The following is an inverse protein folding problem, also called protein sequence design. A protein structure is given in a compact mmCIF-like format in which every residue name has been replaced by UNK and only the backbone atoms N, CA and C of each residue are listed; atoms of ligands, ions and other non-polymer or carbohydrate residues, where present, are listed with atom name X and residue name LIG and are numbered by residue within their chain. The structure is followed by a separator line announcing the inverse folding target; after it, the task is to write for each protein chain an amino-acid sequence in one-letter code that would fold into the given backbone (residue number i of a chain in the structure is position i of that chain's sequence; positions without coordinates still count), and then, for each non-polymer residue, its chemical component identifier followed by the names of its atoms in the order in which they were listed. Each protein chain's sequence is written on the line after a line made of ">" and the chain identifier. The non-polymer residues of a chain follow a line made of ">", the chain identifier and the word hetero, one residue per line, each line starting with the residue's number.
data_IF_184301760366
#
_entry.id   IF_184301760366
#
_cell.length_a   1.000
_cell.length_b   1.000
_cell.length_c   1.000
_cell.angle_alpha   90.00
_cell.angle_beta   90.00
_cell.angle_gamma   90.00
#
_symmetry.space_group_name_H-M   'P 1'
#
loop_
_entity.id
_entity.type
_entity.pdbx_description
1 polymer ?
#
# COMPACT_ATOMS: atom_id res chain seq x y z
N UNK A 1 -30.37 -15.24 3.00
CA UNK A 1 -30.32 -13.50 2.67
C UNK A 1 -28.88 -13.92 2.89
N UNK A 2 -27.67 -13.70 1.75
CA UNK A 2 -26.78 -13.45 1.66
C UNK A 2 -26.37 -12.21 2.44
N UNK A 3 -25.48 -12.02 3.37
CA UNK A 3 -24.88 -10.60 3.92
C UNK A 3 -24.05 -9.83 2.61
N UNK A 4 -24.08 -8.49 2.45
CA UNK A 4 -23.54 -7.73 1.48
C UNK A 4 -22.08 -8.21 1.72
N UNK A 5 -21.79 -9.00 0.39
CA UNK A 5 -20.20 -8.57 0.34
C UNK A 5 -19.69 -7.74 0.75
N UNK A 6 -18.58 -7.12 2.31
CA UNK A 6 -18.69 -5.91 2.41
C UNK A 6 -16.80 -5.73 1.64
N UNK A 7 -16.55 -4.87 1.45
CA UNK A 7 -15.11 -4.92 0.89
C UNK A 7 -14.43 -4.85 1.96
N UNK A 8 -12.67 -5.33 1.92
CA UNK A 8 -11.98 -5.37 2.71
C UNK A 8 -11.29 -4.52 3.09
N UNK A 9 -10.77 -4.76 4.35
CA UNK A 9 -10.11 -4.04 5.01
C UNK A 9 -8.99 -3.28 5.04
N UNK A 10 -8.40 -2.04 5.22
CA UNK A 10 -7.30 -1.68 4.71
C UNK A 10 -6.33 -1.28 5.44
N UNK A 11 -5.26 -2.23 5.63
CA UNK A 11 -3.97 -1.56 6.55
C UNK A 11 -3.35 -0.47 5.59
N UNK A 12 -3.16 0.45 6.52
CA UNK A 12 -2.16 1.52 6.10
C UNK A 12 -0.98 1.41 6.52
N UNK A 13 0.30 1.77 5.68
CA UNK A 13 2.03 1.65 6.61
C UNK A 13 1.89 3.18 6.52
N UNK A 14 2.09 3.76 7.82
CA UNK A 14 2.11 4.70 8.09
C UNK A 14 3.00 5.23 9.27
N UNK A 15 4.32 4.09 9.60
CA UNK A 15 5.48 4.45 10.84
C UNK A 15 6.47 4.86 10.27
N UNK A 16 6.76 4.97 8.79
CA UNK A 16 8.14 5.48 8.84
C UNK A 16 8.44 6.69 9.21
N UNK A 17 9.61 7.27 9.29
CA UNK A 17 10.50 8.52 9.53
C UNK A 17 10.44 9.30 8.28
N UNK A 18 9.94 8.85 6.53
CA UNK A 18 10.40 10.01 5.76
C UNK A 18 11.50 10.79 5.48
N UNK A 19 12.50 10.07 6.04
CA UNK A 19 14.28 10.59 5.86
C UNK A 19 14.10 11.71 4.49
N UNK A 20 13.91 11.33 3.27
CA UNK A 20 13.89 11.53 1.95
C UNK A 20 13.51 12.85 1.39
N UNK A 21 12.10 13.01 2.67
CA UNK A 21 11.00 14.19 2.29
C UNK A 21 11.75 15.40 3.29
N UNK A 22 12.79 15.70 4.14
CA UNK A 22 13.14 16.73 4.83
C UNK A 22 13.20 17.84 4.16
N UNK A 23 13.06 18.92 4.16
CA UNK A 23 12.75 19.25 5.88
C UNK A 23 11.40 19.29 6.28
N UNK A 24 10.25 18.60 5.17
CA UNK A 24 8.91 18.97 5.63
C UNK A 24 8.86 17.68 7.23
N UNK A 25 9.15 16.89 6.94
CA UNK A 25 9.34 15.59 7.50
C UNK A 25 9.39 15.45 9.19
N UNK A 26 10.31 16.70 8.99
CA UNK A 26 10.81 17.04 10.32
C UNK A 26 9.91 17.47 11.50
N UNK A 27 8.55 18.25 11.41
CA UNK A 27 7.54 18.65 11.53
C UNK A 27 6.68 17.84 11.74
N UNK A 28 6.13 16.90 10.49
CA UNK A 28 5.20 16.29 10.20
C UNK A 28 5.43 14.79 10.23
N UNK A 29 4.62 14.00 10.46
CA UNK A 29 4.83 12.48 9.61
C UNK A 29 4.84 12.38 8.05
N UNK A 30 5.48 11.62 7.33
CA UNK A 30 5.38 11.53 6.13
C UNK A 30 3.74 11.38 5.91
N UNK A 31 2.87 10.67 5.93
CA UNK A 31 1.72 9.87 5.67
C UNK A 31 0.97 11.51 6.33
N UNK A 32 0.97 12.42 6.85
CA UNK A 32 0.37 13.94 6.58
C UNK A 32 1.01 14.82 5.47
N UNK A 33 2.11 14.64 4.81
CA UNK A 33 2.91 15.57 3.87
C UNK A 33 1.79 15.48 3.19
N UNK A 34 1.38 17.46 2.78
CA UNK A 34 0.91 17.47 1.60
C UNK A 34 1.45 17.14 0.00
N UNK A 35 -0.23 16.99 -0.57
CA UNK A 35 0.20 17.42 -2.28
C UNK A 35 -1.27 18.19 -2.44
N UNK A 36 -0.42 19.34 -3.06
CA UNK A 36 -1.76 20.58 -3.01
C UNK A 36 -2.97 20.33 -2.33
N UNK A 37 -2.58 20.81 -0.78
CA UNK A 37 -3.31 20.84 0.31
C UNK A 37 -4.02 19.78 1.37
N UNK A 38 -3.56 18.42 0.29
CA UNK A 38 -4.55 17.30 0.58
C UNK A 38 -3.22 16.55 1.13
N UNK A 39 -3.30 16.09 2.32
CA UNK A 39 -2.17 14.60 3.30
C UNK A 39 -1.99 13.49 1.87
N UNK A 40 -0.97 12.72 2.33
CA UNK A 40 -0.37 11.79 1.48
C UNK A 40 -2.02 10.97 1.73
N UNK A 41 -1.81 10.55 2.81
CA UNK A 41 -2.46 9.01 3.73
C UNK A 41 -4.41 9.78 3.22
N UNK A 42 -5.04 11.08 2.99
CA UNK A 42 -5.72 10.76 2.80
C UNK A 42 -6.21 10.49 1.19
N UNK A 43 -4.95 10.77 0.84
CA UNK A 43 -5.81 10.40 -1.19
C UNK A 43 -5.35 8.98 -1.35
N UNK A 44 -4.50 8.37 -0.71
CA UNK A 44 -4.40 6.78 -0.12
C UNK A 44 -6.14 6.15 0.08
N UNK A 45 -6.48 6.71 1.30
CA UNK A 45 -7.65 6.50 1.75
C UNK A 45 -9.28 7.14 0.32
N UNK A 46 -9.05 7.78 -0.21
CA UNK A 46 -10.19 8.30 -1.22
C UNK A 46 -10.07 7.31 -2.13
N UNK A 47 -8.93 6.42 -3.07
CA UNK A 47 -8.57 5.89 -4.05
C UNK A 47 -9.27 4.09 -3.48
N UNK A 48 -9.17 4.15 -2.05
CA UNK A 48 -9.52 2.96 -1.45
C UNK A 48 -11.44 2.97 -1.50
N UNK A 49 -11.54 4.38 -0.98
CA UNK A 49 -12.97 4.15 -0.73
C UNK A 49 -14.22 4.29 -1.89
N UNK A 50 -13.63 4.83 -2.55
CA UNK A 50 -13.96 5.13 -4.07
C UNK A 50 -14.08 3.92 -4.98
N UNK A 51 -13.61 2.70 -4.12
CA UNK A 51 -13.78 1.60 -4.38
C UNK A 51 -14.85 0.71 -3.78
N UNK A 52 -14.67 1.17 -2.47
CA UNK A 52 -16.05 1.19 -1.34
C UNK A 52 -15.27 0.51 -0.02
N UNK A 53 -13.86 0.49 0.18
CA UNK A 53 -13.45 0.53 1.28
C UNK A 53 -13.55 1.75 2.69
N UNK A 54 -14.05 1.27 3.38
CA UNK A 54 -15.34 1.64 5.02
C UNK A 54 -14.54 1.84 6.59
N UNK A 55 -13.35 0.42 6.45
CA UNK A 55 -12.64 0.38 7.13
C UNK A 55 -10.63 0.26 7.13
N UNK A 56 -10.62 1.43 7.55
CA UNK A 56 -9.14 1.32 7.67
C UNK A 56 -8.63 1.59 9.19
N UNK A 57 -7.05 0.65 9.04
CA UNK A 57 -6.38 0.75 10.04
C UNK A 57 -4.92 1.06 9.80
N UNK A 58 -4.01 1.49 10.53
CA UNK A 58 -2.96 2.61 10.11
C UNK A 58 -2.00 2.05 11.29
N UNK A 59 -0.51 1.97 11.39
CA UNK A 59 0.37 1.45 11.74
C UNK A 59 0.99 2.63 12.09
N UNK A 60 1.55 3.53 13.55
CA UNK A 60 2.25 4.76 13.24
C UNK A 60 3.31 4.65 14.46
N UNK A 61 4.54 4.95 14.58
CA UNK A 61 5.47 5.38 15.28
C UNK A 61 5.66 6.75 15.21
N UNK A 62 6.66 7.13 14.22
CA UNK A 62 7.40 8.04 13.92
C UNK A 62 6.04 9.46 14.38
N UNK A 63 6.06 10.86 15.37
CA UNK A 63 5.28 11.68 15.31
C UNK A 63 3.92 11.16 15.50
N UNK A 64 3.39 9.71 15.71
CA UNK A 64 2.30 9.45 15.76
C UNK A 64 1.03 9.79 16.10
N UNK A 65 1.24 10.61 17.66
CA UNK A 65 0.39 11.94 18.11
C UNK A 65 -0.58 12.55 17.04
N UNK A 66 0.42 13.19 16.17
CA UNK A 66 -0.13 13.97 15.01
C UNK A 66 -1.02 13.60 14.26
N UNK A 67 -1.13 11.75 13.86
CA UNK A 67 -1.54 11.29 12.84
C UNK A 67 -3.00 10.83 13.46
N UNK A 68 -2.67 10.33 15.00
CA UNK A 68 -4.22 10.43 15.77
C UNK A 68 -4.97 11.85 15.66
N UNK A 69 -3.92 12.83 16.31
CA UNK A 69 -4.80 13.68 16.46
C UNK A 69 -5.55 13.96 15.34
N UNK A 70 -5.30 14.29 14.00
CA UNK A 70 -5.78 14.58 12.65
C UNK A 70 -6.46 13.66 12.56
N UNK A 71 -6.69 12.37 12.82
CA UNK A 71 -8.31 11.47 12.35
C UNK A 71 -9.37 11.58 13.61
N UNK A 72 -9.04 12.24 14.94
CA UNK A 72 -9.87 12.09 15.94
C UNK A 72 -10.61 11.19 16.10
N UNK A 73 -9.79 9.77 15.77
CA UNK A 73 -10.55 8.56 16.27
C UNK A 73 -11.34 7.86 14.70
N UNK A 74 -11.61 8.55 13.70
CA UNK A 74 -11.92 7.87 12.73
C UNK A 74 -11.49 6.86 11.75
N UNK A 75 -9.90 7.58 11.91
CA UNK A 75 -9.24 5.69 12.31
C UNK A 75 -8.77 5.16 12.98
N UNK A 76 -8.39 3.87 13.05
CA UNK A 76 -7.62 2.82 13.84
C UNK A 76 -6.08 2.93 13.55
N UNK A 77 -5.48 3.45 14.48
CA UNK A 77 -4.23 3.62 14.67
C UNK A 77 -3.67 2.06 15.90
N UNK A 78 -2.36 1.74 15.43
CA UNK A 78 -1.99 0.70 15.80
C UNK A 78 -0.38 1.30 16.34
N UNK A 79 -0.54 2.23 17.30
CA UNK A 79 1.02 2.79 17.80
C UNK A 79 1.82 1.99 17.98
N UNK A 80 3.20 1.60 17.29
CA UNK A 80 4.19 0.81 17.27
C UNK A 80 5.26 1.20 18.75
N UNK A 81 5.75 0.66 19.21
CA UNK A 81 6.53 1.57 20.38
C UNK A 81 7.86 1.84 19.76
N UNK A 82 8.11 1.10 19.04
CA UNK A 82 9.65 0.59 18.11
C UNK A 82 9.00 0.29 16.82
N UNK A 83 10.00 0.81 15.68
CA UNK A 83 9.76 0.53 14.03
C UNK A 83 9.69 -0.81 14.23
N UNK A 84 8.50 -1.29 13.91
CA UNK A 84 8.33 -3.10 13.31
C UNK A 84 8.51 -3.14 11.68
N UNK A 85 8.70 -1.93 10.98
CA UNK A 85 9.20 -2.40 9.82
C UNK A 85 7.55 -2.66 8.84
N UNK A 86 7.29 -2.87 7.57
CA UNK A 86 6.78 -3.22 6.95
C UNK A 86 5.88 -4.43 7.43
N UNK A 87 6.43 -5.70 7.44
CA UNK A 87 5.40 -6.12 7.85
C UNK A 87 5.44 -6.86 8.87
N UNK A 88 6.49 -6.63 9.58
CA UNK A 88 6.12 -6.71 11.40
C UNK A 88 5.35 -5.80 12.40
N UNK A 89 4.87 -4.47 11.78
CA UNK A 89 4.29 -3.40 11.48
C UNK A 89 2.36 -4.05 11.31
N UNK A 90 2.65 -4.38 9.82
CA UNK A 90 1.27 -5.34 9.77
C UNK A 90 0.59 -6.81 10.23
N UNK A 91 1.54 -7.09 10.75
CA UNK A 91 1.56 -8.28 12.00
C UNK A 91 1.14 -7.84 13.05
N UNK A 92 1.72 -6.88 14.01
CA UNK A 92 1.39 -6.16 14.89
C UNK A 92 -0.37 -5.39 15.08
N UNK A 93 -0.75 -5.33 14.18
CA UNK A 93 -2.33 -4.75 13.64
C UNK A 93 -2.99 -5.65 12.89
N UNK A 94 -2.99 -6.77 13.04
CA UNK A 94 -3.83 -8.25 13.02
C UNK A 94 -4.95 -8.36 13.54
N UNK A 95 -5.27 -8.14 14.89
CA UNK A 95 -6.04 -8.34 15.64
C UNK A 95 -6.86 -6.96 15.46
N UNK A 96 -6.66 -6.19 14.78
CA UNK A 96 -7.54 -5.03 14.71
C UNK A 96 -8.27 -5.30 12.76
N UNK A 97 -7.97 -5.82 12.46
CA UNK A 97 -8.31 -6.09 10.90
C UNK A 97 -9.21 -7.04 11.18
N UNK A 98 -10.74 -6.87 10.62
CA UNK A 98 -12.09 -7.96 10.92
C UNK A 98 -12.14 -9.05 9.37
N UNK A 99 -11.58 -7.98 8.53
CA UNK A 99 -11.72 -9.31 7.49
C UNK A 99 -10.28 -10.00 6.72
N UNK A 100 -10.60 -11.15 6.10
CA UNK A 100 -9.65 -11.95 5.85
C UNK A 100 -9.97 -12.37 4.15
N UNK A 101 -9.31 -12.06 2.97
CA UNK A 101 -8.13 -11.58 2.83
C UNK A 101 -8.40 -9.71 3.66
N UNK A 102 -7.23 -9.36 3.38
CA UNK A 102 -7.19 -7.42 3.47
C UNK A 102 -6.31 -7.04 2.58
N UNK A 103 -6.57 -5.62 1.88
CA UNK A 103 -5.25 -5.38 1.52
C UNK A 103 -4.59 -4.31 2.69
N UNK A 104 -3.10 -4.29 1.82
CA UNK A 104 -2.29 -3.65 2.81
C UNK A 104 -1.55 -2.36 1.56
N UNK A 105 -1.19 -1.28 2.13
CA UNK A 105 -1.03 0.21 1.29
C UNK A 105 -0.34 1.01 1.82
N UNK A 106 0.87 1.41 0.82
CA UNK A 106 1.64 1.96 1.14
C UNK A 106 1.07 3.62 1.39
N UNK A 107 1.42 4.21 2.24
CA UNK A 107 0.76 5.59 2.57
C UNK A 107 1.50 6.46 1.52
N UNK A 108 2.28 6.54 1.09
CA UNK A 108 3.16 7.08 -0.25
C UNK A 108 2.93 7.15 -1.53
N UNK A 109 2.13 6.26 -1.84
CA UNK A 109 1.30 6.15 -3.59
C UNK A 109 0.34 6.15 -3.31
N UNK A 110 -0.63 6.78 -4.65
CA UNK A 110 -1.67 6.84 -4.99
C UNK A 110 -1.73 7.13 -6.44
N UNK A 111 -3.34 7.05 -7.00
CA UNK A 111 -3.64 7.47 -8.47
C UNK A 111 -5.14 8.07 -8.44
N UNK A 112 -5.15 8.36 -9.61
CA UNK A 112 -6.62 9.58 -9.64
C UNK A 112 -7.61 8.40 -10.00
N UNK A 113 -8.46 8.30 -8.89
CA UNK A 113 -9.98 7.59 -9.57
C UNK A 113 -10.25 7.60 -10.53
N UNK A 114 -10.97 6.65 -10.48
CA UNK A 114 -11.46 6.69 -12.34
C UNK A 114 -12.39 5.62 -12.55
N UNK A 115 -12.95 5.09 -13.87
CA UNK A 115 -13.22 4.18 -14.39
C UNK A 115 -12.93 2.99 -13.94
N UNK A 116 -11.56 2.86 -14.03
CA UNK A 116 -10.58 1.48 -13.77
C UNK A 116 -11.07 1.09 -11.95
N UNK A 117 -10.64 -0.04 -11.49
CA UNK A 117 -11.22 -0.55 -10.18
C UNK A 117 -10.20 -1.58 -9.82
N UNK A 118 -9.03 -1.01 -9.60
CA UNK A 118 -7.95 -1.93 -9.40
C UNK A 118 -8.24 -2.91 -7.95
N UNK A 119 -8.53 -2.30 -7.08
CA UNK A 119 -8.80 -3.16 -5.79
C UNK A 119 -9.86 -4.39 -5.84
N UNK A 120 -10.96 -4.03 -6.94
CA UNK A 120 -12.46 -5.04 -6.93
C UNK A 120 -11.61 -5.74 -8.14
N UNK A 121 -10.72 -5.64 -8.84
CA UNK A 121 -10.00 -6.53 -9.54
C UNK A 121 -8.84 -7.21 -9.08
N UNK A 122 -7.80 -6.74 -8.40
CA UNK A 122 -7.56 -7.54 -7.51
C UNK A 122 -7.96 -8.66 -6.33
N UNK A 123 -9.39 -8.49 -5.96
CA UNK A 123 -10.19 -9.44 -4.98
C UNK A 123 -10.53 -10.54 -6.16
N UNK A 124 -10.89 -9.97 -7.12
CA UNK A 124 -11.48 -11.10 -8.60
C UNK A 124 -9.97 -11.84 -9.25
N UNK A 125 -9.13 -11.36 -8.97
CA UNK A 125 -7.55 -12.08 -8.94
C UNK A 125 -7.15 -13.05 -8.51
N UNK A 126 -7.79 -13.14 -7.23
CA UNK A 126 -7.09 -14.04 -5.52
C UNK A 126 -7.78 -15.30 -5.94
N UNK A 127 -7.55 -16.33 -6.31
CA UNK A 127 -8.15 -17.43 -6.65
C UNK A 127 -7.86 -18.64 -5.59
N UNK A 128 -7.01 -18.27 -4.08
CA UNK A 128 -6.74 -19.38 -3.66
C UNK A 128 -6.25 -18.06 -2.33
N UNK A 129 -6.24 -19.24 -1.03
CA UNK A 129 -5.76 -18.32 -0.20
C UNK A 129 -4.22 -18.16 0.01
N UNK A 130 -3.65 -19.03 -0.18
CA UNK A 130 -2.23 -19.04 -1.10
C UNK A 130 -2.23 -17.85 -1.23
N UNK A 131 -2.71 -17.33 -2.31
CA UNK A 131 -2.11 -16.25 -3.31
C UNK A 131 -1.89 -14.66 -2.44
N UNK A 132 -0.81 -14.35 -2.84
CA UNK A 132 -0.93 -12.58 -2.62
C UNK A 132 -1.21 -12.32 -4.28
N UNK A 133 -1.69 -11.04 -3.86
CA UNK A 133 -1.88 -10.14 -5.55
C UNK A 133 -1.50 -8.95 -5.14
N UNK A 134 -0.20 -8.60 -5.93
CA UNK A 134 0.22 -7.24 -5.93
C UNK A 134 -0.55 -6.53 -6.71
N UNK A 135 -0.84 -4.94 -6.40
CA UNK A 135 -0.91 -4.20 -7.60
C UNK A 135 0.28 -3.64 -8.32
N UNK A 136 0.08 -3.76 -9.42
CA UNK A 136 1.60 -3.52 -10.56
C UNK A 136 1.27 -2.16 -11.10
N UNK A 137 2.37 -1.17 -12.29
CA UNK A 137 2.09 0.16 -12.87
C UNK A 137 3.31 -0.61 -13.72
N UNK A 138 2.44 0.01 -15.10
CA UNK A 138 4.03 -0.39 -16.34
C UNK A 138 4.86 0.95 -15.82
N UNK A 139 6.47 0.84 -16.11
CA UNK A 139 7.48 2.01 -15.96
C UNK A 139 7.18 3.90 -16.47
N UNK A 140 6.37 3.28 -17.83
CA UNK A 140 5.91 4.35 -18.13
C UNK A 140 5.09 5.55 -17.80
N UNK A 141 4.00 4.91 -16.95
CA UNK A 141 2.90 5.31 -16.21
C UNK A 141 3.14 6.16 -14.47
N UNK A 142 4.43 5.26 -14.38
CA UNK A 142 4.40 5.53 -12.70
C UNK A 142 5.73 7.07 -12.82
N UNK A 143 4.75 8.13 -11.76
CA UNK A 143 5.88 9.13 -11.84
C UNK A 143 6.60 9.17 -10.16
N UNK A 144 7.57 9.47 -9.98
CA UNK A 144 8.16 9.63 -8.59
C UNK A 144 9.35 8.09 -8.21
N UNK A 145 9.36 7.27 -9.18
CA UNK A 145 10.15 6.06 -8.87
C UNK A 145 11.23 6.08 -9.72
N UNK A 146 12.56 5.68 -9.00
CA UNK A 146 13.73 5.98 -9.25
C UNK A 146 14.00 4.91 -9.70
N UNK A 147 13.92 3.72 -10.00
CA UNK A 147 14.28 2.34 -10.55
C UNK A 147 13.78 2.14 -12.00
N UNK A 148 14.18 1.35 -12.57
CA UNK A 148 13.20 1.03 -13.71
C UNK A 148 12.40 0.09 -13.47
N UNK A 149 12.31 -0.77 -12.67
CA UNK A 149 11.16 -1.64 -12.37
C UNK A 149 11.55 -2.62 -10.82
N UNK A 150 10.29 -3.43 -10.58
CA UNK A 150 10.84 -3.99 -9.46
C UNK A 150 10.21 -5.95 -9.65
N UNK A 151 9.54 -5.65 -10.64
CA UNK A 151 8.92 -7.09 -11.07
C UNK A 151 9.12 -7.23 -12.66
N UNK A 152 8.35 -8.56 -12.71
CA UNK A 152 7.91 -8.58 -14.56
C UNK A 152 6.96 -9.50 -14.25
N UNK A 153 5.64 -9.01 -15.16
CA UNK A 153 4.73 -10.28 -15.17
C UNK A 153 4.54 -11.44 -16.69
N UNK A 154 4.49 -12.73 -16.30
CA UNK A 154 4.41 -13.34 -17.58
C UNK A 154 2.75 -12.71 -17.78
N UNK A 155 2.44 -14.02 -19.04
CA UNK A 155 1.27 -13.61 -19.86
C UNK A 155 0.43 -14.07 -19.08
N UNK A 156 0.53 -15.11 -18.40
CA UNK A 156 -0.69 -15.28 -17.02
C UNK A 156 -0.66 -14.37 -16.30
N UNK A 157 -0.19 -13.55 -15.86
CA UNK A 157 0.17 -12.16 -14.66
C UNK A 157 0.24 -12.69 -13.41
N UNK A 158 1.51 -13.41 -13.38
CA UNK A 158 1.65 -14.22 -12.68
C UNK A 158 3.11 -13.23 -12.45
N UNK A 159 3.77 -13.00 -10.90
CA UNK A 159 4.77 -12.28 -10.85
C UNK A 159 6.18 -13.20 -11.21
N UNK A 160 7.27 -12.67 -11.35
CA UNK A 160 8.68 -13.03 -12.18
C UNK A 160 9.53 -11.86 -11.64
N UNK A 161 11.00 -12.60 -11.31
CA UNK A 161 11.93 -11.86 -11.12
C UNK A 161 12.43 -11.35 -12.65
N UNK A 162 12.86 -12.39 -13.42
CA UNK A 162 13.56 -12.14 -14.69
C UNK A 162 13.32 -12.14 -15.65
N UNK A 163 11.70 -12.57 -16.23
CA UNK A 163 11.59 -12.99 -17.37
C UNK A 163 9.79 -12.35 -17.42
N UNK A 164 9.17 -11.86 -18.47
CA UNK A 164 7.71 -11.55 -19.15
C UNK A 164 8.04 -9.67 -18.97
N UNK A 165 7.04 -8.99 -18.83
CA UNK A 165 6.84 -7.56 -19.25
C UNK A 165 7.21 -6.75 -17.47
N UNK A 166 7.85 -5.45 -17.62
CA UNK A 166 8.22 -5.13 -16.47
C UNK A 166 7.29 -4.44 -16.09
N UNK A 167 7.60 -4.48 -14.66
CA UNK A 167 6.32 -3.60 -13.66
C UNK A 167 6.74 -3.45 -12.26
N UNK A 168 6.77 -2.16 -11.86
CA UNK A 168 6.31 -1.70 -10.84
C UNK A 168 5.64 -2.56 -9.30
N UNK A 169 5.88 -2.56 -8.73
CA UNK A 169 4.83 -2.77 -7.40
C UNK A 169 4.47 -1.28 -6.77
N UNK A 170 2.76 -1.22 -7.30
CA UNK A 170 2.33 -0.06 -6.82
C UNK A 170 1.85 0.10 -5.55
N UNK A 171 2.83 -0.68 -4.94
CA UNK A 171 2.90 -0.33 -3.16
C UNK A 171 1.55 -0.66 -2.75
N UNK A 172 0.40 -1.65 -3.50
CA UNK A 172 -0.58 -2.60 -2.81
C UNK A 172 -0.61 -3.63 -2.87
N UNK A 173 -0.92 -4.54 -1.78
CA UNK A 173 -0.94 -5.79 -1.74
C UNK A 173 -1.90 -6.42 -1.04
N UNK A 174 -2.82 -7.65 -1.93
CA UNK A 174 -4.00 -8.05 -1.44
C UNK A 174 -3.46 -9.52 -0.71
N UNK A 175 -3.61 -9.57 0.01
CA UNK A 175 -3.28 -10.98 1.00
C UNK A 175 -4.25 -11.74 2.69
N UNK A 176 -3.74 -12.75 2.84
CA UNK A 176 -4.80 -13.40 3.81
C UNK A 176 -3.93 -13.12 5.36
N UNK A 177 -4.26 -13.20 6.54
CA UNK A 177 -3.75 -13.57 7.64
C UNK A 177 -3.01 -14.69 7.72
N UNK A 178 -3.44 -16.08 7.21
CA UNK A 178 -2.66 -16.71 7.27
C UNK A 178 -1.21 -17.31 6.79
N UNK A 179 -0.89 -16.08 6.26
CA UNK A 179 0.71 -15.66 5.52
C UNK A 179 1.61 -14.92 6.51
N UNK A 180 0.67 -14.61 7.60
CA UNK A 180 1.99 -13.95 9.17
C UNK A 180 2.05 -15.24 9.84
N UNK A 181 1.52 -16.71 9.85
CA UNK A 181 1.29 -17.43 11.06
C UNK A 181 2.69 -18.17 11.13
N UNK A 182 4.01 -18.07 10.60
CA UNK A 182 5.13 -18.56 10.35
C UNK A 182 6.49 -17.08 9.86
N UNK A 183 5.43 -15.90 10.58
CA UNK A 183 6.56 -15.12 10.31
C UNK A 183 7.26 -14.48 11.61
N UNK A 184 8.77 -13.86 11.80
CA UNK A 184 8.95 -13.96 12.99
C UNK A 184 8.22 -12.83 13.75
N UNK A 185 8.17 -12.63 14.81
CA UNK A 185 7.70 -11.35 15.83
C UNK A 185 8.57 -10.63 15.93
N UNK A 186 8.45 -8.87 16.27
CA UNK A 186 9.33 -8.13 16.37
C UNK A 186 9.37 -7.44 14.76
N UNK A 187 10.62 -5.97 14.14
CA UNK A 187 10.57 -6.00 12.91
C UNK A 187 11.01 -6.89 12.07
N UNK A 188 10.57 -6.91 10.59
CA UNK A 188 10.91 -7.74 9.48
C UNK A 188 10.17 -6.64 8.29
N UNK A 189 10.29 -7.00 7.22
CA UNK A 189 9.64 -6.21 5.98
C UNK A 189 9.07 -7.27 5.74
N UNK A 190 7.96 -6.80 4.65
CA UNK A 190 6.83 -7.64 4.08
C UNK A 190 7.54 -8.23 2.84
N UNK A 191 8.71 -8.02 2.28
CA UNK A 191 8.83 -8.85 1.33
C UNK A 191 9.54 -10.13 1.55
N UNK A 192 9.89 -10.83 3.26
CA UNK A 192 9.41 -11.46 2.90
C UNK A 192 8.54 -12.70 2.71
N UNK A 193 7.26 -12.35 3.09
CA UNK A 193 5.70 -12.85 2.23
C UNK A 193 6.06 -12.92 1.12
N UNK A 194 6.72 -11.62 0.18
CA UNK A 194 6.28 -11.58 -1.08
C UNK A 194 7.45 -12.19 -2.14
N UNK A 195 8.56 -12.44 -1.29
CA UNK A 195 9.49 -13.38 -1.52
C UNK A 195 9.27 -15.22 -1.56
N UNK A 196 8.68 -15.32 -0.63
CA UNK A 196 8.05 -16.82 -0.66
C UNK A 196 6.68 -17.17 -1.19
N UNK A 197 6.21 -16.24 -1.26
CA UNK A 197 5.26 -16.34 -2.65
C UNK A 197 5.43 -16.44 -3.80
N UNK A 198 7.04 -15.70 -4.39
CA UNK A 198 7.21 -15.75 -5.60
C UNK A 198 7.97 -17.42 -5.61
N UNK A 199 8.67 -17.66 -4.67
CA UNK A 199 9.04 -18.61 -4.78
C UNK A 199 7.93 -20.25 -4.65
N UNK A 200 7.14 -19.77 -3.80
CA UNK A 200 5.92 -20.95 -4.30
C UNK A 200 4.79 -20.91 -5.31
N UNK A 201 5.50 -19.89 -6.10
CA UNK A 201 4.48 -19.39 -6.99
C UNK A 201 3.15 -18.82 -7.00
N UNK A 202 3.19 -18.14 -6.01
CA UNK A 202 1.70 -17.81 -5.59
C UNK A 202 1.65 -16.34 -5.38
N UNK A 203 2.69 -15.83 -6.57
CA UNK A 203 2.48 -14.06 -6.02
C UNK A 203 2.01 -14.13 -7.54
N UNK A 204 1.03 -12.74 -7.74
CA UNK A 204 0.13 -12.90 -8.95
C UNK A 204 -0.32 -11.39 -9.15
N UNK A 205 -0.46 -10.41 -10.30
CA UNK A 205 -0.09 -9.08 -10.44
C UNK A 205 -1.31 -8.84 -10.63
N UNK A 206 -1.77 -7.46 -11.16
CA UNK A 206 -3.14 -6.76 -11.24
C UNK A 206 -2.67 -5.36 -11.90
N UNK A 207 -2.39 -5.11 -13.15
CA UNK A 207 -2.32 -4.27 -13.48
C UNK A 207 -2.86 -3.02 -13.65
N UNK A 208 -1.95 -1.86 -13.20
CA UNK A 208 -3.09 -0.49 -12.94
C UNK A 208 -3.36 0.15 -14.24
N UNK A 209 -4.52 0.95 -15.23
CA UNK A 209 -4.31 1.31 -16.16
C UNK A 209 -4.50 2.93 -16.19
N UNK A 210 -3.97 3.52 -14.99
CA UNK A 210 -4.27 4.99 -14.78
C UNK A 210 -2.74 5.51 -13.90
N UNK A 211 -2.25 6.44 -14.25
CA UNK A 211 -1.05 7.57 -13.93
C UNK A 211 -0.95 7.28 -12.26
N UNK A 212 0.47 6.41 -12.05
CA UNK A 212 0.56 6.18 -10.86
C UNK A 212 1.58 7.56 -10.06
N UNK A 213 1.13 8.22 -9.10
CA UNK A 213 2.60 8.71 -8.11
C UNK A 213 2.92 8.28 -6.76
N UNK A 214 4.03 8.26 -6.74
CA UNK A 214 5.16 8.07 -5.70
C UNK A 214 5.58 9.18 -5.10
N UNK A 215 5.20 9.94 -3.76
CA UNK A 215 5.74 10.64 -3.77
C UNK A 215 6.56 10.20 -2.06
N UNK A 216 8.31 9.98 -2.90
CA UNK A 216 9.04 9.41 -1.92
C UNK A 216 9.98 10.64 -1.45
N UNK A 217 10.18 11.62 -1.71
CA UNK A 217 11.33 12.67 -1.61
C UNK A 217 10.59 14.38 -2.23
N UNK A 218 11.54 15.18 -1.96
CA UNK A 218 11.07 16.33 -2.54
C UNK A 218 10.99 16.42 -4.27
N UNK A 219 11.42 16.05 -4.50
CA UNK A 219 11.86 16.09 -6.17
C UNK A 219 10.40 15.15 -6.86
N UNK A 220 9.86 14.25 -6.20
CA UNK A 220 8.86 13.77 -6.65
C UNK A 220 7.55 14.62 -6.01
N UNK A 221 7.83 14.99 -5.00
CA UNK A 221 6.41 15.95 -4.62
C UNK A 221 6.60 17.20 -5.55
N UNK A 222 7.13 17.99 -5.70
CA UNK A 222 6.58 18.74 -6.61
C UNK A 222 6.73 18.12 -7.88
N UNK A 223 7.16 17.71 -8.83
CA UNK A 223 6.73 16.87 -9.77
C UNK A 223 5.49 16.14 -9.73
N UNK A 224 5.07 15.58 -8.69
CA UNK A 224 3.68 15.41 -8.61
C UNK A 224 2.25 16.50 -8.55
N UNK A 225 2.90 17.62 -7.83
CA UNK A 225 2.17 18.78 -7.65
C UNK A 225 1.85 19.08 -9.26
N UNK A 226 2.85 19.63 -10.00
CA UNK A 226 3.06 19.93 -11.16
C UNK A 226 2.13 19.60 -12.18
N UNK A 227 2.41 18.15 -12.38
CA UNK A 227 1.43 17.15 -12.76
C UNK A 227 -0.01 17.39 -12.60
N UNK A 228 -0.46 17.33 -11.28
CA UNK A 228 -1.87 17.64 -10.76
C UNK A 228 -2.27 18.88 -10.84
N UNK A 229 -1.45 20.12 -11.37
CA UNK A 229 -2.24 21.52 -11.52
C UNK A 229 -2.58 21.59 -12.99
N UNK A 230 -1.81 20.60 -13.90
CA UNK A 230 -1.94 20.65 -15.01
C UNK A 230 -3.51 20.57 -15.54
#
# INVERSE_FOLDING_TARGET
>A
MEKPVRFPDVMLLAAGHGMRLRPLTETIPKPLVPVLGVPLIERVMAVARHEGATRFVANAHYRADQLLAHFGGLLKVNREPELLETGGGVKAALPMLVSDPFFVMNTDVFWLPGADRPLSRMLARRQTDAQIVLLCVQPGRATGFARSHDFCLDPHGRVTRDWGAPVIYAGVALLGKDHFAETPDGPFSLNLLLDKALEDENLVGVVLDTPWFHVGDVGALAETERILSA
#
